data_IF_930157371942
#
_entry.id   IF_930157371942
#
_cell.length_a   1.000
_cell.length_b   1.000
_cell.length_c   1.000
_cell.angle_alpha   90.00
_cell.angle_beta   90.00
_cell.angle_gamma   90.00
#
_symmetry.space_group_name_H-M   'P 1'
#
loop_
_entity.id
_entity.type
_entity.pdbx_description
1 polymer ?
#
# COMPACT_ATOMS: atom_id res chain seq x y z
N UNK A 1 -13.18 -0.04 -26.40
CA UNK A 1 -12.62 -0.02 -24.48
C UNK A 1 -13.01 1.56 -24.04
N UNK A 2 -13.57 1.84 -23.01
CA UNK A 2 -14.11 2.74 -22.48
C UNK A 2 -12.64 3.92 -22.37
N UNK A 3 -12.04 4.84 -22.62
CA UNK A 3 -11.04 5.52 -21.96
C UNK A 3 -10.99 6.08 -20.41
N UNK A 4 -9.83 5.83 -20.01
CA UNK A 4 -9.65 6.83 -18.75
C UNK A 4 -8.71 7.98 -18.60
N UNK A 5 -9.59 8.73 -18.49
CA UNK A 5 -8.66 10.18 -18.59
C UNK A 5 -8.59 10.50 -17.42
N UNK A 6 -7.23 11.31 -17.69
CA UNK A 6 -6.12 11.58 -16.26
C UNK A 6 -6.05 13.70 -16.96
N UNK A 7 -6.56 13.89 -15.83
CA UNK A 7 -6.28 15.23 -15.79
C UNK A 7 -4.73 15.67 -15.17
N UNK A 8 -4.12 16.84 -15.88
CA UNK A 8 -3.20 17.09 -14.98
C UNK A 8 -3.02 17.38 -13.34
N UNK A 9 -3.89 18.43 -13.02
CA UNK A 9 -4.77 18.21 -11.76
C UNK A 9 -4.36 17.12 -10.99
N UNK A 10 -4.68 16.07 -11.51
CA UNK A 10 -4.92 14.31 -10.86
C UNK A 10 -3.64 14.30 -10.98
N UNK A 11 -2.59 14.05 -11.64
CA UNK A 11 -1.36 13.75 -11.63
C UNK A 11 -0.34 14.65 -10.76
N UNK A 12 -0.92 15.91 -10.56
CA UNK A 12 -0.22 16.47 -9.17
C UNK A 12 -0.76 15.99 -7.96
N UNK A 13 -2.05 15.84 -7.58
CA UNK A 13 -2.54 15.44 -6.77
C UNK A 13 -1.99 14.07 -6.27
N UNK A 14 -1.98 13.04 -7.22
CA UNK A 14 -1.38 11.58 -6.71
C UNK A 14 -0.17 12.01 -6.27
N UNK A 15 0.81 12.59 -7.44
CA UNK A 15 2.26 12.46 -6.96
C UNK A 15 2.48 12.97 -5.35
N UNK A 16 1.42 14.42 -5.12
CA UNK A 16 1.60 15.30 -3.87
C UNK A 16 1.57 13.89 -2.63
N UNK A 17 0.22 12.99 -2.87
CA UNK A 17 -0.30 12.05 -1.89
C UNK A 17 0.65 10.95 -1.80
N UNK A 18 1.63 10.74 -2.91
CA UNK A 18 2.65 9.34 -2.76
C UNK A 18 1.83 8.23 -3.59
N UNK A 19 0.60 8.48 -3.91
CA UNK A 19 0.04 7.36 -4.94
C UNK A 19 0.91 7.15 -6.12
N UNK A 20 1.24 5.68 -6.69
CA UNK A 20 1.28 5.23 -8.05
C UNK A 20 0.08 5.62 -8.58
N UNK A 21 0.67 5.78 -10.09
CA UNK A 21 -0.48 6.34 -10.96
C UNK A 21 -1.08 4.74 -11.36
N UNK A 22 -0.35 3.75 -11.46
CA UNK A 22 -0.70 2.95 -11.85
C UNK A 22 -1.65 2.08 -10.69
N UNK A 23 -1.47 2.25 -9.55
CA UNK A 23 -2.30 1.53 -8.76
C UNK A 23 -3.68 2.21 -8.67
N UNK A 24 -3.91 3.15 -9.18
CA UNK A 24 -4.90 4.23 -9.50
C UNK A 24 -5.44 3.83 -10.51
N UNK A 25 -4.94 3.24 -11.92
CA UNK A 25 -5.37 2.78 -12.96
C UNK A 25 -5.85 1.61 -12.40
N UNK A 26 -5.11 0.99 -12.13
CA UNK A 26 -5.80 -0.56 -11.58
C UNK A 26 -7.05 -0.56 -10.76
N UNK A 27 -7.48 0.72 -9.77
CA UNK A 27 -8.29 0.92 -8.96
C UNK A 27 -9.95 1.24 -9.96
N UNK A 28 -9.43 1.98 -10.74
CA UNK A 28 -10.67 2.55 -11.56
C UNK A 28 -10.96 1.46 -12.80
N UNK A 29 -10.31 0.57 -13.34
CA UNK A 29 -10.35 -0.21 -14.19
C UNK A 29 -10.70 -1.64 -13.50
N UNK A 30 -10.09 -2.01 -12.51
CA UNK A 30 -10.70 -3.35 -11.67
C UNK A 30 -10.84 -3.07 -10.26
N UNK A 31 -11.97 -2.22 -10.06
CA UNK A 31 -12.32 -2.06 -9.02
C UNK A 31 -12.84 -3.37 -7.94
N UNK A 32 -12.37 -3.73 -6.94
CA UNK A 32 -12.53 -4.36 -6.00
C UNK A 32 -14.29 -4.37 -5.29
N UNK A 33 -14.53 -3.18 -5.47
CA UNK A 33 -16.31 -2.76 -5.03
C UNK A 33 -16.47 -1.09 -5.65
N UNK A 34 -17.51 -1.14 -5.86
CA UNK A 34 -17.81 0.31 -6.25
C UNK A 34 -19.01 0.90 -5.32
N UNK A 35 -18.71 2.02 -5.11
CA UNK A 35 -19.93 2.58 -4.22
C UNK A 35 -20.50 4.00 -5.10
N UNK A 36 -21.57 3.94 -5.79
CA UNK A 36 -22.30 5.32 -5.99
C UNK A 36 -22.18 6.43 -5.04
N UNK A 37 -22.32 7.66 -5.66
CA UNK A 37 -23.11 8.73 -4.72
C UNK A 37 -24.08 8.77 -4.82
N UNK A 38 -24.91 8.68 -3.76
CA UNK A 38 -26.49 9.17 -4.15
C UNK A 38 -26.76 10.73 -4.23
N UNK A 39 -25.32 11.83 -3.81
CA UNK A 39 -25.76 13.20 -4.30
C UNK A 39 -25.09 13.33 -5.66
N UNK A 40 -24.09 13.09 -6.30
CA UNK A 40 -23.58 13.29 -7.23
C UNK A 40 -23.42 11.97 -8.33
N UNK A 41 -23.52 12.11 -9.43
CA UNK A 41 -23.60 11.15 -11.00
C UNK A 41 -21.98 10.57 -10.96
N UNK A 42 -21.41 9.84 -9.68
CA UNK A 42 -19.74 10.40 -9.82
C UNK A 42 -19.89 8.62 -8.88
N UNK A 43 -18.72 7.69 -8.69
CA UNK A 43 -18.54 6.28 -8.58
C UNK A 43 -17.10 6.33 -7.68
N UNK A 44 -17.17 6.13 -6.72
CA UNK A 44 -16.00 5.40 -6.06
C UNK A 44 -15.86 4.28 -6.02
N UNK A 45 -14.29 3.79 -7.24
CA UNK A 45 -14.16 2.62 -7.54
C UNK A 45 -12.86 2.70 -6.44
N UNK A 46 -13.17 1.48 -5.53
CA UNK A 46 -11.95 1.33 -4.36
C UNK A 46 -11.65 -0.11 -4.69
N UNK A 47 -9.62 -0.06 -4.51
CA UNK A 47 -9.63 -0.88 -4.49
C UNK A 47 -8.70 -1.56 -3.39
N UNK A 48 -8.19 -2.88 -3.06
CA UNK A 48 -7.49 -3.48 -1.65
C UNK A 48 -6.26 -3.72 -2.38
N UNK A 49 -4.78 -2.83 -1.92
CA UNK A 49 -3.88 -3.06 -3.00
C UNK A 49 -2.75 -3.71 -1.37
N UNK A 50 -2.66 -4.59 -0.96
CA UNK A 50 -1.40 -5.18 0.04
C UNK A 50 -1.99 -4.47 1.40
N UNK A 51 -3.51 -4.80 1.72
CA UNK A 51 -3.53 -4.14 2.73
C UNK A 51 -4.19 -2.82 3.07
N UNK A 52 -4.20 -1.80 1.70
CA UNK A 52 -4.22 -0.18 1.78
C UNK A 52 -5.32 -0.05 0.65
N UNK A 53 -6.79 0.44 1.10
CA UNK A 53 -7.64 1.33 0.02
C UNK A 53 -6.84 1.95 -0.59
N UNK A 54 -7.42 1.74 -1.79
CA UNK A 54 -7.15 2.77 -3.13
C UNK A 54 -8.39 3.89 -3.48
N UNK A 55 -8.83 4.35 -3.21
CA UNK A 55 -10.08 5.47 -3.36
C UNK A 55 -10.09 6.00 -4.88
N UNK A 56 -10.45 5.49 -5.64
CA UNK A 56 -10.89 6.54 -7.00
C UNK A 56 -12.32 7.05 -7.25
N UNK A 57 -12.40 8.17 -7.05
CA UNK A 57 -13.81 8.82 -7.67
C UNK A 57 -13.57 9.16 -9.15
N UNK A 58 -14.30 8.41 -9.59
CA UNK A 58 -14.88 8.51 -10.80
C UNK A 58 -16.31 9.13 -11.30
N UNK A 59 -16.06 10.09 -12.21
CA UNK A 59 -17.37 10.04 -13.26
C UNK A 59 -17.12 9.86 -15.00
N UNK A 60 -18.71 9.22 -15.13
CA UNK A 60 -18.59 8.84 -16.55
C UNK A 60 -19.20 10.23 -17.26
N UNK A 61 -18.51 10.45 -18.61
CA UNK A 61 -18.82 11.01 -19.41
C UNK A 61 -18.97 10.65 -21.26
N UNK A 62 -20.11 10.15 -21.21
CA UNK A 62 -20.54 9.63 -22.71
C UNK A 62 -19.88 8.04 -22.20
N UNK A 63 -19.00 7.67 -23.66
CA UNK A 63 -18.21 6.17 -23.42
C UNK A 63 -17.05 6.04 -22.26
N UNK A 64 -16.46 7.39 -21.62
CA UNK A 64 -15.47 7.69 -21.18
C UNK A 64 -15.39 8.19 -19.78
N UNK A 65 -13.95 7.76 -18.89
CA UNK A 65 -14.21 7.72 -17.60
C UNK A 65 -13.07 9.02 -17.40
N UNK A 66 -13.64 9.81 -16.32
CA UNK A 66 -12.63 10.84 -15.86
C UNK A 66 -12.63 10.55 -14.13
N UNK A 67 -11.58 10.53 -14.20
CA UNK A 67 -11.39 10.41 -13.00
C UNK A 67 -10.86 12.00 -12.24
N UNK A 68 -11.50 11.84 -11.03
CA UNK A 68 -11.56 13.54 -10.73
C UNK A 68 -10.84 13.16 -9.48
N UNK A 69 -10.66 12.51 -8.42
CA UNK A 69 -9.67 12.25 -7.64
C UNK A 69 -9.35 10.83 -6.85
N UNK A 70 -7.95 10.92 -6.19
CA UNK A 70 -7.46 9.64 -6.17
C UNK A 70 -6.81 9.54 -4.62
N UNK A 71 -7.24 9.13 -3.80
CA UNK A 71 -6.89 8.82 -2.27
C UNK A 71 -6.49 7.41 -1.89
N UNK A 72 -5.66 7.28 -0.60
CA UNK A 72 -5.80 6.43 0.52
C UNK A 72 -6.55 6.46 1.87
N UNK A 73 -7.40 5.00 1.65
CA UNK A 73 -8.10 5.17 2.92
C UNK A 73 -8.06 3.51 3.99
N UNK A 74 -7.78 4.16 4.68
CA UNK A 74 -7.24 5.51 5.97
C UNK A 74 -6.28 6.12 5.37
N UNK A 75 -6.04 7.49 5.64
CA UNK A 75 -5.27 8.63 4.63
C UNK A 75 -3.95 8.36 5.65
N UNK A 76 -3.12 8.00 4.46
CA UNK A 76 -1.61 7.72 5.43
C UNK A 76 -1.22 8.63 5.48
N UNK A 77 -0.85 8.33 6.89
CA UNK A 77 -0.43 8.90 8.27
C UNK A 77 0.94 9.85 8.08
N UNK A 78 0.91 11.04 8.13
CA UNK A 78 2.06 12.05 7.04
C UNK A 78 3.38 11.89 7.52
N UNK A 79 3.87 10.75 8.57
CA UNK A 79 4.88 10.37 8.43
C UNK A 79 5.37 8.68 7.88
N UNK A 80 4.71 8.02 7.19
CA UNK A 80 4.89 7.17 6.53
C UNK A 80 5.38 6.73 5.01
N UNK A 81 6.51 7.00 4.44
CA UNK A 81 7.02 6.69 3.31
C UNK A 81 6.61 5.43 2.96
N UNK A 82 5.73 5.24 1.79
CA UNK A 82 5.33 4.18 1.03
C UNK A 82 6.36 2.68 0.80
N UNK A 83 7.06 3.21 1.48
CA UNK A 83 8.95 2.16 1.51
C UNK A 83 8.64 1.31 3.32
N UNK A 84 7.67 2.03 4.06
CA UNK A 84 7.92 1.16 5.69
C UNK A 84 6.72 0.89 5.95
N UNK A 85 5.58 -0.31 5.05
CA UNK A 85 4.76 -0.93 5.45
C UNK A 85 5.14 -2.57 6.28
N UNK A 86 5.11 -2.76 7.06
CA UNK A 86 5.41 -4.03 7.95
C UNK A 86 5.16 -5.19 7.55
N UNK A 87 4.11 -5.28 5.85
CA UNK A 87 4.37 -6.72 5.11
C UNK A 87 6.20 -6.68 4.80
N UNK A 88 6.65 -5.61 4.55
CA UNK A 88 7.93 -5.41 4.08
C UNK A 88 9.07 -5.57 5.33
N UNK A 89 8.13 -5.97 6.52
CA UNK A 89 9.34 -6.62 7.98
C UNK A 89 10.44 -7.37 7.31
N UNK A 90 11.43 -7.10 6.75
CA UNK A 90 12.58 -7.96 6.13
C UNK A 90 12.36 -9.10 7.81
N UNK A 91 12.33 -10.63 7.95
CA UNK A 91 12.46 -10.85 8.71
C UNK A 91 13.51 -11.30 9.41
N UNK A 92 13.68 -10.44 10.57
CA UNK A 92 14.95 -10.32 11.38
C UNK A 92 15.04 -11.84 12.29
N UNK A 93 14.55 -12.97 11.78
CA UNK A 93 15.19 -14.39 12.20
C UNK A 93 16.25 -14.34 11.63
N UNK A 94 16.68 -14.19 10.69
CA UNK A 94 18.49 -14.51 10.85
C UNK A 94 19.52 -13.52 11.38
N UNK A 95 19.01 -12.50 12.49
CA UNK A 95 20.03 -11.72 13.65
C UNK A 95 19.49 -11.95 15.07
N UNK A 96 18.70 -12.60 15.35
CA UNK A 96 18.16 -13.69 16.00
C UNK A 96 18.63 -14.89 16.74
N UNK A 97 18.66 -15.34 15.36
CA UNK A 97 19.31 -16.87 15.08
C UNK A 97 20.87 -17.14 15.62
N UNK A 98 21.20 -16.22 15.04
CA UNK A 98 22.93 -15.90 15.35
C UNK A 98 23.16 -15.50 16.92
N UNK A 99 22.21 -14.53 17.51
CA UNK A 99 23.04 -14.19 18.75
C UNK A 99 22.14 -15.04 19.72
N UNK A 100 21.30 -16.09 19.36
CA UNK A 100 21.25 -17.29 20.57
C UNK A 100 22.19 -18.69 20.11
N UNK A 101 22.58 -19.12 18.53
CA UNK A 101 23.38 -19.52 18.65
C UNK A 101 24.84 -19.34 19.14
N UNK A 102 25.04 -17.77 19.47
CA UNK A 102 26.49 -17.05 20.05
C UNK A 102 26.23 -17.78 21.03
N UNK A 103 25.21 -17.53 21.97
CA UNK A 103 24.92 -17.25 23.22
C UNK A 103 24.80 -19.19 23.86
N UNK A 104 24.04 -20.09 23.22
CA UNK A 104 24.02 -21.30 23.44
C UNK A 104 25.79 -21.98 23.35
N UNK A 105 26.27 -21.18 22.59
CA UNK A 105 27.86 -21.21 22.27
C UNK A 105 28.82 -21.27 23.51
N UNK A 106 28.84 -20.01 24.28
CA UNK A 106 29.07 -19.25 25.45
C UNK A 106 28.93 -20.26 26.35
N UNK A 107 27.64 -20.71 26.95
CA UNK A 107 27.03 -21.49 27.81
C UNK A 107 27.71 -23.07 27.60
N UNK A 108 27.81 -23.56 26.27
CA UNK A 108 28.43 -25.03 26.13
C UNK A 108 29.69 -24.75 26.87
N UNK A 109 30.61 -24.14 26.20
CA UNK A 109 31.88 -23.63 26.06
C UNK A 109 32.36 -23.49 27.96
N UNK A 110 31.42 -22.57 28.69
CA UNK A 110 31.24 -21.98 30.33
C UNK A 110 31.18 -23.42 31.15
N UNK A 111 30.28 -24.56 30.51
CA UNK A 111 29.81 -25.97 31.22
C UNK A 111 30.85 -26.87 30.82
N UNK A 112 31.48 -26.94 29.56
CA UNK A 112 32.75 -27.58 29.76
C UNK A 112 33.83 -27.31 30.37
N UNK A 113 34.16 -26.27 30.27
CA UNK A 113 35.19 -25.68 31.29
C UNK A 113 35.19 -25.78 32.70
N UNK A 114 34.01 -26.13 33.39
CA UNK A 114 33.63 -26.17 34.75
C UNK A 114 33.68 -27.75 34.83
N UNK A 115 33.44 -28.97 34.25
CA UNK A 115 33.78 -30.43 34.35
C UNK A 115 34.97 -30.96 34.17
N UNK A 116 36.18 -29.84 34.06
CA UNK A 116 37.48 -30.28 33.95
C UNK A 116 38.43 -29.67 35.24
#
# INVERSE_FOLDING_TARGET
MAKVIWTTHLRERIRQRGLNPDWVDKAVRFPDEVQGSSTTNSNKHIKVIQGYKIVAAVKRQGSDWIITSAWWNPAMPAGRQVYGHPAHKKDNRFFLEKWVDRALRGLEKLLVRRQN
#
